data_IF_468069850231
#
_entry.id   IF_468069850231
#
_cell.length_a   1.000
_cell.length_b   1.000
_cell.length_c   1.000
_cell.angle_alpha   90.00
_cell.angle_beta   90.00
_cell.angle_gamma   90.00
#
_symmetry.space_group_name_H-M   'P 1'
#
loop_
_entity.id
_entity.type
_entity.pdbx_description
1 polymer ?
#
# COMPACT_ATOMS: atom_id res chain seq x y z
N UNK A 1 -16.73 7.62 -5.57
CA UNK A 1 -16.02 5.91 -5.47
C UNK A 1 -17.19 4.32 -4.80
N UNK A 2 -17.24 4.12 -4.90
CA UNK A 2 -18.31 2.39 -4.07
C UNK A 2 -16.63 1.91 -3.37
N UNK A 3 -17.03 0.89 -2.61
CA UNK A 3 -15.80 0.52 -1.76
C UNK A 3 -15.91 -0.75 -2.31
N UNK A 4 -16.13 -1.27 -3.46
CA UNK A 4 -15.30 -2.47 -4.60
C UNK A 4 -14.65 -1.73 -5.82
N UNK A 5 -15.13 -0.74 -6.16
CA UNK A 5 -14.05 -0.21 -6.73
C UNK A 5 -12.48 0.37 -6.15
N UNK A 6 -12.60 0.88 -4.60
CA UNK A 6 -11.50 1.24 -3.96
C UNK A 6 -10.40 -0.05 -3.57
N UNK A 7 -11.02 -1.31 -3.46
CA UNK A 7 -10.53 -2.28 -3.16
C UNK A 7 -9.93 -2.58 -4.21
N UNK A 8 -10.66 -2.85 -4.89
CA UNK A 8 -10.12 -3.70 -6.63
C UNK A 8 -8.96 -2.83 -7.16
N UNK A 9 -8.99 -1.61 -7.00
CA UNK A 9 -7.21 -0.43 -7.41
C UNK A 9 -6.37 -0.92 -6.02
N UNK A 10 -6.91 -1.45 -5.06
CA UNK A 10 -5.81 -1.43 -4.01
C UNK A 10 -4.92 -3.02 -4.36
N UNK A 11 -6.13 -3.62 -4.90
CA UNK A 11 -5.03 -5.34 -5.63
C UNK A 11 -3.85 -4.83 -6.33
N UNK A 12 -3.26 -3.82 -6.39
CA UNK A 12 -1.98 -3.20 -7.48
C UNK A 12 -1.05 -3.10 -6.20
N UNK A 13 -1.10 -3.40 -5.04
CA UNK A 13 -0.63 -3.62 -3.96
C UNK A 13 0.36 -4.80 -4.24
N UNK A 14 0.02 -5.52 -3.87
CA UNK A 14 1.30 -7.25 -4.92
C UNK A 14 2.12 -6.48 -6.00
N UNK A 15 1.61 -5.89 -7.03
CA UNK A 15 2.87 -5.10 -7.91
C UNK A 15 3.45 -4.45 -6.77
N UNK A 16 3.36 -3.61 -6.37
CA UNK A 16 4.53 -2.33 -5.61
C UNK A 16 5.15 -3.16 -5.32
N UNK A 17 4.18 -4.77 -4.26
CA UNK A 17 5.43 -5.29 -2.95
C UNK A 17 6.72 -5.89 -3.59
N UNK A 18 6.53 -6.39 -5.56
CA UNK A 18 7.00 -7.66 -6.05
C UNK A 18 8.11 -6.48 -7.02
N UNK A 19 8.31 -5.35 -7.27
CA UNK A 19 8.41 -4.20 -7.26
C UNK A 19 9.59 -3.80 -6.47
N UNK A 20 9.10 -3.24 -5.24
CA UNK A 20 10.17 -2.99 -4.37
C UNK A 20 10.75 -3.87 -3.69
N UNK A 21 10.06 -5.24 -3.84
CA UNK A 21 11.00 -6.31 -2.78
C UNK A 21 12.52 -6.39 -3.83
N UNK A 22 12.20 -6.42 -4.89
CA UNK A 22 13.53 -6.26 -5.84
C UNK A 22 14.49 -5.23 -5.82
N UNK A 23 14.16 -3.58 -5.75
CA UNK A 23 14.60 -3.07 -5.56
C UNK A 23 15.14 -2.76 -3.58
N UNK A 24 14.53 -3.11 -2.87
CA UNK A 24 15.24 -2.96 -1.65
C UNK A 24 15.84 -4.12 -0.79
N UNK A 25 15.55 -5.07 -1.57
CA UNK A 25 16.15 -6.57 -1.26
C UNK A 25 17.26 -7.39 -2.06
N UNK A 26 17.18 -6.77 -3.47
CA UNK A 26 18.06 -7.18 -4.35
C UNK A 26 17.76 -8.35 -4.91
N UNK A 27 16.32 -9.35 -4.42
CA UNK A 27 16.29 -10.22 -5.29
C UNK A 27 15.58 -10.31 -6.99
N UNK A 28 16.56 -11.66 -7.20
CA UNK A 28 16.23 -11.75 -9.02
C UNK A 28 14.65 -11.85 -8.75
N UNK A 29 14.01 -11.49 -9.70
CA UNK A 29 12.38 -11.55 -9.96
C UNK A 29 12.92 -12.79 -11.22
N UNK A 30 12.54 -13.88 -11.00
CA UNK A 30 12.20 -14.95 -12.12
C UNK A 30 10.78 -14.37 -12.92
N UNK A 31 10.86 -15.09 -13.83
CA UNK A 31 9.88 -14.70 -14.87
C UNK A 31 8.22 -15.28 -14.59
N UNK A 32 8.32 -16.69 -13.84
CA UNK A 32 7.27 -17.15 -12.59
C UNK A 32 6.49 -16.12 -11.97
N UNK A 33 7.22 -15.45 -11.04
CA UNK A 33 6.73 -14.16 -10.34
C UNK A 33 6.16 -13.08 -11.39
N UNK A 34 6.84 -12.48 -12.31
CA UNK A 34 6.35 -11.88 -13.40
C UNK A 34 4.41 -12.20 -13.93
N UNK A 35 4.78 -13.30 -14.61
CA UNK A 35 3.05 -14.17 -15.01
C UNK A 35 2.11 -13.83 -13.93
N UNK A 36 2.29 -14.08 -12.45
CA UNK A 36 1.36 -14.17 -11.64
C UNK A 36 0.71 -12.54 -11.66
N UNK A 37 1.73 -11.96 -11.50
CA UNK A 37 1.19 -10.68 -12.03
C UNK A 37 0.60 -9.96 -13.24
N UNK A 38 1.16 -10.31 -13.52
CA UNK A 38 0.33 -10.05 -14.86
C UNK A 38 -1.01 -10.58 -14.43
N UNK A 39 -1.22 -11.91 -14.20
CA UNK A 39 -2.51 -12.64 -14.16
C UNK A 39 -3.64 -12.00 -12.90
N UNK A 40 -3.13 -12.11 -11.95
CA UNK A 40 -3.32 -11.34 -11.14
C UNK A 40 -4.36 -9.46 -11.43
N UNK A 41 -3.00 -8.56 -12.50
CA UNK A 41 -3.47 -6.87 -13.07
C UNK A 41 -5.16 -7.45 -14.04
N UNK A 42 -4.84 -8.35 -14.55
CA UNK A 42 -6.06 -8.88 -15.39
C UNK A 42 -7.10 -9.25 -15.08
N UNK A 43 -7.17 -10.00 -13.16
CA UNK A 43 -8.13 -10.26 -12.75
C UNK A 43 -8.89 -8.67 -12.14
N UNK A 44 -7.87 -8.08 -12.03
CA UNK A 44 -8.36 -6.74 -11.32
C UNK A 44 -8.65 -5.96 -12.54
N UNK A 45 -8.75 -5.92 -13.77
CA UNK A 45 -8.88 -5.29 -14.78
C UNK A 45 -10.56 -5.76 -15.38
N UNK A 46 -10.57 -6.87 -15.26
CA UNK A 46 -12.17 -7.58 -15.63
C UNK A 46 -12.95 -7.23 -14.56
N UNK A 47 -12.35 -7.09 -13.03
CA UNK A 47 -13.55 -6.49 -11.89
C UNK A 47 -13.86 -5.26 -12.18
N UNK A 48 -12.71 -4.54 -12.22
CA UNK A 48 -12.67 -2.71 -12.49
C UNK A 48 -14.00 -2.17 -13.37
N UNK A 49 -14.25 -2.86 -14.25
CA UNK A 49 -14.94 -2.97 -15.59
C UNK A 49 -14.57 -1.10 -15.85
N UNK A 50 -13.46 -0.94 -16.08
CA UNK A 50 -12.77 0.87 -16.23
C UNK A 50 -13.58 1.37 -17.42
N UNK A 51 -14.66 2.03 -16.89
CA UNK A 51 -15.35 3.34 -17.63
C UNK A 51 -14.71 4.66 -17.42
N UNK A 52 -13.50 4.68 -18.43
CA UNK A 52 -13.18 5.75 -18.34
C UNK A 52 -13.43 7.26 -18.69
N UNK A 53 -14.77 7.03 -18.68
CA UNK A 53 -15.82 8.39 -18.99
C UNK A 53 -15.70 9.14 -17.68
N UNK A 54 -15.62 8.47 -16.74
CA UNK A 54 -15.68 8.86 -15.10
C UNK A 54 -14.70 8.74 -14.30
N UNK A 55 -13.26 9.10 -14.79
CA UNK A 55 -12.08 9.32 -14.01
C UNK A 55 -12.33 10.30 -13.21
N UNK A 56 -11.95 9.78 -12.28
CA UNK A 56 -11.89 11.05 -10.97
C UNK A 56 -10.59 10.90 -10.14
N UNK A 57 -10.60 11.98 -9.99
CA UNK A 57 -9.14 12.01 -8.98
C UNK A 57 -8.78 11.40 -7.79
N UNK A 58 -10.10 11.19 -6.84
CA UNK A 58 -9.90 10.67 -6.13
C UNK A 58 -9.70 8.92 -5.66
N UNK A 59 -9.54 8.71 -7.24
CA UNK A 59 -9.42 6.86 -8.15
C UNK A 59 -7.43 7.11 -7.03
N UNK A 60 -6.93 7.76 -7.46
CA UNK A 60 -5.51 7.96 -6.93
C UNK A 60 -5.22 7.48 -5.68
N UNK A 61 -6.11 7.78 -4.63
CA UNK A 61 -5.82 8.01 -3.37
C UNK A 61 -5.34 6.27 -2.86
N UNK A 62 -6.71 5.28 -3.69
CA UNK A 62 -5.95 4.08 -3.34
C UNK A 62 -4.89 3.38 -4.10
N UNK A 63 -4.72 3.99 -5.29
CA UNK A 63 -2.61 3.79 -5.80
C UNK A 63 -1.89 3.69 -4.61
N UNK A 64 -1.99 5.35 -3.95
CA UNK A 64 -0.94 5.74 -3.15
C UNK A 64 -0.98 4.60 -1.92
N UNK A 65 -1.91 4.19 -1.35
CA UNK A 65 -1.89 3.30 -0.15
C UNK A 65 -2.03 2.26 -0.77
N UNK A 66 -1.98 1.67 -2.07
CA UNK A 66 -0.94 0.53 -2.23
C UNK A 66 0.36 0.33 -2.27
N UNK A 67 0.93 1.52 -2.82
CA UNK A 67 2.11 1.90 -2.95
C UNK A 67 2.76 2.07 -1.61
N UNK A 68 2.30 2.69 -0.78
CA UNK A 68 2.81 2.81 1.08
C UNK A 68 2.94 1.62 1.59
N UNK A 69 1.45 0.92 1.76
CA UNK A 69 1.09 -0.58 2.60
C UNK A 69 2.37 -2.12 1.34
N UNK A 70 2.70 -1.64 0.22
CA UNK A 70 3.54 -2.38 -0.20
C UNK A 70 5.24 -2.36 0.08
N UNK A 71 5.23 -0.99 0.75
CA UNK A 71 6.79 -0.49 0.91
C UNK A 71 6.86 -0.75 2.70
N UNK A 72 5.72 -0.78 3.64
CA UNK A 72 5.97 -1.16 4.58
C UNK A 72 5.71 -2.74 4.83
N UNK A 73 5.24 -3.62 4.44
CA UNK A 73 5.45 -5.18 3.71
C UNK A 73 6.74 -5.40 3.07
N UNK A 74 7.74 -4.82 2.09
CA UNK A 74 9.01 -5.45 1.87
C UNK A 74 9.72 -4.97 3.26
N UNK A 75 9.45 -3.36 4.07
CA UNK A 75 10.38 -3.61 4.68
C UNK A 75 10.27 -4.26 5.75
N UNK A 76 9.26 -4.79 6.32
CA UNK A 76 9.04 -5.96 7.03
C UNK A 76 9.67 -6.98 6.73
N UNK A 77 9.81 -7.80 5.82
CA UNK A 77 9.84 -8.80 5.09
C UNK A 77 11.72 -9.06 5.09
N UNK A 78 12.32 -7.19 5.03
CA UNK A 78 13.47 -7.07 5.01
C UNK A 78 14.27 -7.36 6.81
N UNK A 79 13.62 -7.07 7.50
CA UNK A 79 13.20 -7.32 9.00
C UNK A 79 13.28 -8.10 9.94
N UNK A 80 12.35 -9.12 8.88
CA UNK A 80 11.83 -10.19 9.38
C UNK A 80 12.81 -11.72 9.62
N UNK A 81 14.07 -11.88 9.16
CA UNK A 81 15.52 -12.61 9.46
C UNK A 81 16.36 -12.19 10.85
N UNK A 82 16.31 -10.68 10.94
CA UNK A 82 17.34 -10.13 12.19
C UNK A 82 16.19 -9.95 13.65
N UNK A 83 15.15 -9.70 13.63
CA UNK A 83 13.96 -9.60 14.74
C UNK A 83 12.90 -10.49 14.61
N UNK A 84 12.39 -10.77 16.20
CA UNK A 84 11.18 -11.90 16.24
C UNK A 84 10.34 -11.52 15.91
N UNK A 85 9.37 -11.90 15.14
CA UNK A 85 8.11 -11.39 14.78
C UNK A 85 7.42 -10.32 16.23
N UNK A 86 7.18 -10.58 17.03
CA UNK A 86 6.76 -10.00 18.28
C UNK A 86 7.44 -8.69 18.42
N UNK A 87 8.89 -8.26 18.33
CA UNK A 87 9.56 -7.35 18.04
C UNK A 87 9.06 -5.94 17.18
N UNK A 88 9.00 -6.78 15.70
CA UNK A 88 8.30 -6.26 14.44
C UNK A 88 7.24 -5.56 14.59
N UNK A 89 6.31 -6.82 15.43
CA UNK A 89 4.91 -6.37 15.55
C UNK A 89 4.48 -5.05 16.32
N UNK A 90 5.49 -4.73 17.39
CA UNK A 90 5.39 -3.87 18.49
C UNK A 90 6.17 -2.39 18.01
N UNK A 91 6.89 -2.47 17.21
CA UNK A 91 7.90 -1.40 16.79
C UNK A 91 6.26 -0.61 15.75
N UNK A 92 5.77 -2.10 14.87
CA UNK A 92 4.63 -1.16 13.65
C UNK A 92 3.60 -0.32 14.57
N UNK A 93 3.22 -1.58 15.31
CA UNK A 93 1.98 -0.57 16.63
C UNK A 93 2.90 0.62 17.24
N UNK A 94 3.50 0.74 17.69
CA UNK A 94 4.17 1.98 18.49
C UNK A 94 4.54 2.73 17.61
N UNK A 95 5.13 2.96 15.98
CA UNK A 95 5.12 3.80 15.27
C UNK A 95 3.42 4.22 14.93
N UNK A 96 2.82 3.51 14.80
CA UNK A 96 1.18 3.63 14.07
C UNK A 96 0.65 4.59 15.17
N UNK A 97 0.74 4.47 16.41
CA UNK A 97 0.41 5.06 17.89
C UNK A 97 1.09 6.75 17.56
N UNK A 98 2.43 7.10 17.55
CA UNK A 98 2.73 7.87 17.31
C UNK A 98 2.20 8.61 15.80
N UNK A 99 2.09 7.93 14.61
CA UNK A 99 2.11 8.36 13.50
C UNK A 99 0.39 9.26 13.66
N UNK A 100 -0.56 8.67 14.62
CA UNK A 100 -1.88 8.53 15.18
C UNK A 100 -2.09 9.74 15.63
N UNK A 101 -1.12 10.08 16.66
CA UNK A 101 -0.87 11.44 17.74
C UNK A 101 -0.71 12.34 16.77
N UNK A 102 0.47 12.72 15.98
CA UNK A 102 1.10 13.58 15.07
C UNK A 102 -0.30 14.05 14.68
N UNK A 103 -1.25 13.40 13.78
CA UNK A 103 -1.98 13.58 12.61
C UNK A 103 -3.02 14.54 13.42
N UNK A 104 -3.49 13.54 14.77
CA UNK A 104 -4.68 14.12 15.66
C UNK A 104 -4.01 15.76 15.92
N UNK A 105 -2.65 16.23 16.41
CA UNK A 105 -2.16 17.23 16.66
C UNK A 105 -2.41 18.20 15.77
N UNK A 106 -1.93 17.76 14.21
CA UNK A 106 -2.04 18.65 13.06
C UNK A 106 -3.42 18.95 12.76
N UNK A 107 -4.84 17.79 12.79
CA UNK A 107 -5.73 18.38 12.21
C UNK A 107 -6.71 19.56 13.49
N UNK A 108 -6.16 19.38 14.26
CA UNK A 108 -6.93 19.93 15.79
C UNK A 108 -5.73 21.24 15.64
N UNK A 109 -4.46 21.85 15.36
CA UNK A 109 -3.56 22.86 15.09
C UNK A 109 -4.41 23.88 13.81
N UNK A 110 -4.87 22.61 12.35
CA UNK A 110 -5.41 23.22 11.62
C UNK A 110 -7.22 23.57 11.79
N UNK A 111 -7.86 23.00 12.93
CA UNK A 111 -9.05 23.83 12.85
C UNK A 111 -9.39 24.74 13.76
N UNK A 112 -7.98 25.37 14.07
CA UNK A 112 -7.71 27.04 15.57
C UNK A 112 -7.25 28.14 14.34
N UNK A 113 -6.91 27.95 13.17
CA UNK A 113 -6.72 28.91 12.51
C UNK A 113 -7.78 29.58 11.47
N UNK A 114 -8.67 28.99 11.28
CA UNK A 114 -10.15 29.53 11.23
C UNK A 114 -11.29 29.59 11.78
N UNK A 115 -11.06 30.34 12.76
CA UNK A 115 -11.87 31.14 13.68
C UNK A 115 -10.99 32.35 14.24
#
# INVERSE_FOLDING_TARGET
MSLPQAVTLFFVSPFFVTISSKFIIGEKIGPYRWSAIFIGFLGVYLVLDPDFSNFNFYSLFPIFCAFFYALTVVIQKKTSDRDSLFTQIIHTYFSAIIFSIIIYFIINNLSFSDY
#
